data_IF_849320652448
#
_entry.id   IF_849320652448
#
_cell.length_a   1.000
_cell.length_b   1.000
_cell.length_c   1.000
_cell.angle_alpha   90.00
_cell.angle_beta   90.00
_cell.angle_gamma   90.00
#
_symmetry.space_group_name_H-M   'P 1'
#
loop_
_entity.id
_entity.type
_entity.pdbx_description
1 polymer ?
#
# COMPACT_ATOMS: atom_id res chain seq x y z
N UNK A 1 -14.91 21.30 0.38
CA UNK A 1 -15.58 21.62 -0.77
C UNK A 1 -16.32 22.68 -0.17
N UNK A 2 -16.74 24.10 0.03
CA UNK A 2 -17.63 24.83 0.87
C UNK A 2 -19.16 24.81 0.48
N UNK A 3 -19.78 24.02 0.67
CA UNK A 3 -21.43 23.94 1.24
C UNK A 3 -21.74 22.24 0.75
N UNK A 4 -20.35 21.70 0.31
CA UNK A 4 -20.74 19.95 0.37
C UNK A 4 -19.84 19.30 1.36
N UNK A 5 -18.70 20.17 2.17
CA UNK A 5 -18.62 18.83 2.77
C UNK A 5 -17.30 18.50 3.15
N UNK A 6 -16.93 17.27 2.85
CA UNK A 6 -15.15 16.70 2.67
C UNK A 6 -15.72 15.69 1.67
N UNK A 7 -14.36 15.62 0.75
CA UNK A 7 -14.71 15.60 -0.19
C UNK A 7 -13.23 14.53 -0.72
N UNK A 8 -13.79 13.21 -0.84
CA UNK A 8 -12.16 12.49 -0.91
C UNK A 8 -12.34 12.15 -2.31
N UNK A 9 -11.26 12.15 -2.59
CA UNK A 9 -10.46 11.59 -3.76
C UNK A 9 -10.04 10.09 -4.50
N UNK A 10 -10.24 9.29 -5.32
CA UNK A 10 -9.91 8.21 -5.46
C UNK A 10 -10.04 6.99 -6.42
N UNK A 11 -9.33 6.15 -6.80
CA UNK A 11 -9.81 4.97 -8.03
C UNK A 11 -10.15 3.80 -7.10
N UNK A 12 -11.40 3.16 -7.29
CA UNK A 12 -12.06 2.33 -7.02
C UNK A 12 -10.54 1.18 -7.72
N UNK A 13 -10.24 0.47 -6.36
CA UNK A 13 -9.29 -0.85 -6.99
C UNK A 13 -9.58 -2.15 -6.75
N UNK A 14 -10.99 -2.43 -5.74
CA UNK A 14 -11.93 -3.57 -5.92
C UNK A 14 -13.36 -3.14 -5.43
N UNK A 15 -14.05 -4.12 -5.75
CA UNK A 15 -15.91 -4.41 -5.50
C UNK A 15 -16.45 -3.00 -6.18
N UNK A 16 -17.35 -2.79 -5.31
CA UNK A 16 -18.09 -2.01 -5.99
C UNK A 16 -18.56 -0.64 -4.45
N UNK A 17 -18.54 0.72 -5.12
CA UNK A 17 -18.77 1.76 -3.89
C UNK A 17 -19.91 2.39 -4.54
N UNK A 18 -20.86 2.14 -3.14
CA UNK A 18 -22.16 3.03 -3.21
C UNK A 18 -22.39 3.93 -2.34
N UNK A 19 -23.25 4.93 -2.28
CA UNK A 19 -23.87 5.72 -1.50
C UNK A 19 -24.07 4.42 -0.15
N UNK A 20 -24.31 5.72 1.08
CA UNK A 20 -24.95 5.13 2.11
C UNK A 20 -24.25 3.81 2.65
N UNK A 21 -23.26 3.62 2.39
CA UNK A 21 -21.77 2.29 3.18
C UNK A 21 -21.26 3.40 4.32
N UNK A 22 -21.07 2.54 5.19
CA UNK A 22 -20.15 2.67 6.36
C UNK A 22 -18.59 2.67 5.97
N UNK A 23 -17.43 3.85 5.59
CA UNK A 23 -16.23 3.54 5.54
C UNK A 23 -14.92 3.70 6.83
N UNK A 24 -13.64 3.05 6.61
CA UNK A 24 -12.46 3.15 7.64
C UNK A 24 -11.44 3.45 6.23
N UNK A 25 -10.95 4.19 7.10
CA UNK A 25 -9.43 4.72 6.11
C UNK A 25 -8.34 4.21 6.65
N UNK A 26 -7.72 3.52 6.17
CA UNK A 26 -6.40 2.42 6.63
C UNK A 26 -5.32 3.58 5.88
N UNK A 27 -4.03 3.31 6.74
CA UNK A 27 -3.95 3.11 7.86
C UNK A 27 -4.00 4.09 9.03
N UNK A 28 -4.91 5.23 8.85
CA UNK A 28 -5.12 6.65 9.61
C UNK A 28 -5.87 5.74 10.97
N UNK A 29 -7.10 4.96 10.38
CA UNK A 29 -7.68 4.37 11.53
C UNK A 29 -7.36 3.65 12.12
N UNK A 30 -7.29 3.43 13.35
CA UNK A 30 -6.94 2.77 14.26
C UNK A 30 -8.09 2.12 15.93
N UNK A 31 -8.63 1.05 16.37
CA UNK A 31 -8.97 0.69 17.34
C UNK A 31 -8.96 1.81 18.65
N UNK A 32 -7.77 2.55 18.32
CA UNK A 32 -7.77 3.57 19.54
C UNK A 32 -8.05 5.01 19.19
N UNK A 33 -7.98 4.75 17.95
CA UNK A 33 -8.15 6.31 16.92
C UNK A 33 -8.99 6.09 15.35
N UNK A 34 -10.22 6.71 15.74
CA UNK A 34 -10.89 6.35 14.71
C UNK A 34 -10.47 7.02 13.77
N UNK A 35 -10.19 6.69 12.05
CA UNK A 35 -11.08 7.44 11.16
C UNK A 35 -11.82 6.96 10.18
N UNK A 36 -13.58 7.36 10.54
CA UNK A 36 -14.10 6.40 9.96
C UNK A 36 -15.36 7.52 9.52
N UNK A 37 -15.96 6.96 8.71
CA UNK A 37 -17.13 8.05 7.46
C UNK A 37 -18.49 7.09 7.20
N UNK A 38 -19.40 7.90 6.02
CA UNK A 38 -20.34 7.40 5.48
C UNK A 38 -19.82 8.09 4.16
N UNK A 39 -20.51 7.33 3.01
CA UNK A 39 -20.24 8.04 1.61
C UNK A 39 -21.81 8.09 1.66
N UNK A 40 -21.82 9.56 1.46
CA UNK A 40 -23.25 10.06 0.94
C UNK A 40 -23.78 10.32 -0.43
N UNK A 41 -22.60 10.97 -1.22
CA UNK A 41 -22.51 10.94 -2.96
C UNK A 41 -21.28 10.61 -3.62
N UNK A 42 -21.71 9.67 -4.76
CA UNK A 42 -20.20 9.41 -5.69
C UNK A 42 -20.54 10.13 -6.75
N UNK A 43 -19.68 10.93 -6.95
CA UNK A 43 -19.48 11.77 -8.34
C UNK A 43 -18.18 11.56 -9.31
N UNK A 44 -18.70 11.71 -10.72
CA UNK A 44 -17.82 11.29 -11.82
C UNK A 44 -17.71 12.28 -12.37
N UNK A 45 -16.95 13.28 -13.10
CA UNK A 45 -17.01 13.82 -14.16
C UNK A 45 -17.92 14.84 -14.06
N UNK A 46 -18.30 15.38 -12.63
CA UNK A 46 -19.32 16.64 -11.70
C UNK A 46 -20.72 16.12 -12.09
N UNK A 47 -20.57 14.29 -12.02
CA UNK A 47 -22.20 14.10 -12.59
C UNK A 47 -22.32 12.70 -11.47
N UNK A 48 -23.65 12.96 -10.95
CA UNK A 48 -23.33 12.03 -9.61
C UNK A 48 -23.66 10.54 -10.46
N UNK A 49 -23.45 9.35 -9.45
CA UNK A 49 -23.23 7.98 -9.75
C UNK A 49 -24.28 7.08 -8.79
N UNK A 50 -24.77 6.05 -9.40
CA UNK A 50 -25.65 5.35 -8.15
C UNK A 50 -24.52 4.45 -7.78
N UNK A 51 -23.64 4.50 -8.43
CA UNK A 51 -22.20 3.62 -7.32
C UNK A 51 -21.19 3.45 -8.66
N UNK A 52 -20.11 3.15 -8.35
CA UNK A 52 -18.92 3.07 -8.74
C UNK A 52 -17.67 1.66 -8.78
N UNK A 53 -17.33 1.35 -9.58
CA UNK A 53 -16.72 0.05 -10.22
C UNK A 53 -15.49 0.18 -10.45
N UNK A 54 -14.44 -1.32 -10.18
CA UNK A 54 -13.34 -1.00 -10.41
C UNK A 54 -12.73 -0.47 -12.05
N UNK A 55 -11.72 0.46 -11.65
CA UNK A 55 -11.43 1.00 -12.47
C UNK A 55 -11.68 2.69 -12.37
N UNK A 56 -12.99 2.95 -12.09
CA UNK A 56 -13.41 4.81 -12.04
C UNK A 56 -12.40 5.72 -10.71
N UNK A 57 -12.38 6.88 -11.48
CA UNK A 57 -11.93 7.84 -10.18
C UNK A 57 -12.81 8.25 -10.31
N UNK A 58 -13.26 8.45 -8.63
CA UNK A 58 -14.27 9.22 -8.07
C UNK A 58 -13.72 10.26 -7.13
N UNK A 59 -14.83 10.87 -7.16
CA UNK A 59 -14.83 11.99 -5.65
C UNK A 59 -15.73 11.47 -4.94
N UNK A 60 -15.81 11.20 -3.48
CA UNK A 60 -16.77 10.86 -2.73
C UNK A 60 -16.86 11.87 -1.69
N UNK A 61 -18.10 12.07 -1.43
CA UNK A 61 -18.72 13.26 -0.57
C UNK A 61 -18.76 12.20 1.16
N UNK A 62 -17.88 12.54 1.69
CA UNK A 62 -17.97 11.59 2.98
C UNK A 62 -18.49 12.67 4.27
N UNK A 63 -19.16 11.86 5.08
CA UNK A 63 -20.20 12.77 5.90
C UNK A 63 -19.78 12.14 7.53
N UNK A 64 -19.09 12.26 8.68
CA UNK A 64 -18.96 12.24 9.81
C UNK A 64 -17.59 11.97 9.63
N UNK A 65 -16.78 12.18 9.04
CA UNK A 65 -15.27 11.88 9.38
C UNK A 65 -14.63 12.94 10.83
N UNK A 66 -13.93 12.51 11.15
CA UNK A 66 -13.43 12.88 12.66
C UNK A 66 -12.08 14.09 11.97
N UNK A 67 -12.56 15.33 12.38
CA UNK A 67 -11.58 16.60 12.14
C UNK A 67 -10.01 15.96 13.04
N UNK A 68 -9.85 15.62 13.84
CA UNK A 68 -8.61 15.50 14.67
C UNK A 68 -8.03 14.26 13.91
N UNK A 69 -8.65 13.08 13.38
CA UNK A 69 -7.92 12.34 12.61
C UNK A 69 -8.29 12.28 11.28
N UNK A 70 -8.41 12.96 10.30
CA UNK A 70 -8.51 13.07 9.11
C UNK A 70 -7.98 11.91 7.85
N UNK A 71 -8.66 11.57 6.74
CA UNK A 71 -8.13 10.93 6.07
C UNK A 71 -7.02 11.26 5.23
N UNK A 72 -6.04 10.29 5.67
CA UNK A 72 -4.37 11.59 4.67
C UNK A 72 -4.29 10.43 3.09
N UNK A 73 -3.49 11.33 2.31
CA UNK A 73 -3.14 10.79 0.94
C UNK A 73 -2.06 9.55 1.24
N UNK A 74 -2.30 8.74 0.65
CA UNK A 74 -2.18 7.05 0.71
C UNK A 74 -2.96 6.35 1.72
N UNK A 75 -4.24 6.96 2.35
CA UNK A 75 -4.89 6.40 2.96
C UNK A 75 -5.91 5.35 1.73
N UNK A 76 -6.19 4.00 2.34
CA UNK A 76 -7.23 3.27 1.37
C UNK A 76 -8.40 3.25 2.35
N UNK A 77 -9.47 3.81 1.42
CA UNK A 77 -10.67 3.62 1.91
C UNK A 77 -11.55 1.99 1.63
N UNK A 78 -11.61 1.37 3.17
CA UNK A 78 -12.48 -0.03 2.77
C UNK A 78 -14.01 0.20 3.64
N UNK A 79 -14.52 -0.24 3.36
CA UNK A 79 -16.18 -0.46 4.38
C UNK A 79 -15.97 -0.95 5.63
N UNK A 80 -16.91 -0.50 6.67
CA UNK A 80 -15.92 -0.97 8.19
C UNK A 80 -16.89 -2.40 8.06
N UNK A 81 -17.58 -3.24 7.14
CA UNK A 81 -17.28 -4.46 7.50
C UNK A 81 -16.51 -5.46 6.83
N UNK A 82 -15.53 -4.61 6.31
CA UNK A 82 -14.50 -5.26 5.37
C UNK A 82 -13.18 -5.49 6.37
N UNK A 83 -13.08 -7.27 6.77
CA UNK A 83 -12.08 -7.21 7.47
C UNK A 83 -10.76 -7.76 7.26
N UNK A 84 -10.83 -8.06 5.79
CA UNK A 84 -9.73 -8.37 4.69
C UNK A 84 -8.45 -7.66 4.96
N UNK A 85 -8.58 -6.45 4.83
CA UNK A 85 -7.20 -5.51 5.30
C UNK A 85 -6.81 -5.00 6.73
N UNK A 86 -5.15 -5.41 6.80
CA UNK A 86 -4.62 -5.52 8.49
C UNK A 86 -3.71 -4.26 8.12
N UNK A 87 -3.44 -3.72 9.28
CA UNK A 87 -2.35 -2.86 9.52
C UNK A 87 -1.37 -4.07 9.27
N UNK A 88 0.08 -3.19 8.53
CA UNK A 88 1.15 -4.20 8.51
C UNK A 88 2.08 -4.19 9.13
N UNK A 89 3.04 -5.09 9.79
CA UNK A 89 4.02 -5.18 10.79
C UNK A 89 5.29 -5.08 9.56
N UNK A 90 5.16 -6.22 8.72
CA UNK A 90 6.21 -6.61 8.11
C UNK A 90 5.68 -6.95 6.55
N UNK A 91 6.12 -6.90 5.72
CA UNK A 91 5.44 -7.79 4.17
C UNK A 91 6.81 -8.56 3.61
N UNK A 92 6.68 -9.46 2.72
CA UNK A 92 7.17 -9.88 2.28
C UNK A 92 6.91 -9.94 0.45
N UNK A 93 8.48 -9.28 -0.10
CA UNK A 93 8.32 -8.86 -1.33
C UNK A 93 9.12 -9.56 -2.23
N UNK A 94 8.78 -10.42 -3.56
CA UNK A 94 9.39 -10.46 -4.69
C UNK A 94 9.85 -9.40 -5.36
N UNK A 95 11.28 -9.17 -5.46
CA UNK A 95 11.70 -8.00 -6.20
C UNK A 95 12.89 -8.01 -6.94
N UNK A 96 12.64 -7.05 -7.89
CA UNK A 96 13.60 -7.43 -9.19
C UNK A 96 14.38 -6.18 -9.01
N UNK A 97 15.52 -5.83 -8.75
CA UNK A 97 16.86 -5.02 -8.29
C UNK A 97 16.88 -4.00 -9.57
N UNK A 98 17.12 -3.48 -9.88
CA UNK A 98 17.07 -2.13 -10.91
C UNK A 98 18.81 -1.64 -10.95
N UNK A 99 19.33 -1.40 -11.48
CA UNK A 99 20.62 -0.36 -11.79
C UNK A 99 21.06 0.39 -10.31
N UNK A 100 21.50 0.00 -9.57
CA UNK A 100 22.46 0.44 -8.12
C UNK A 100 23.25 0.58 -7.75
N UNK A 101 24.02 1.93 -7.43
CA UNK A 101 25.37 1.78 -7.42
C UNK A 101 25.85 0.67 -6.04
N UNK A 102 26.59 -0.62 -6.04
CA UNK A 102 27.39 -1.28 -5.94
C UNK A 102 26.02 -2.05 -5.26
N UNK A 103 25.86 -2.41 -3.58
CA UNK A 103 25.41 -3.52 -3.10
C UNK A 103 24.11 -3.04 -1.84
N UNK A 104 23.08 -3.91 -2.00
CA UNK A 104 21.60 -3.48 -1.03
C UNK A 104 22.00 -4.68 0.14
N UNK A 105 22.51 -4.58 1.35
CA UNK A 105 22.41 -5.15 2.70
C UNK A 105 21.45 -4.83 3.43
N UNK A 106 20.41 -5.91 4.35
CA UNK A 106 19.99 -5.56 5.46
C UNK A 106 20.06 -4.55 6.30
N UNK A 107 19.45 -3.77 6.74
CA UNK A 107 19.16 -2.56 7.06
C UNK A 107 19.57 -1.39 5.95
N UNK A 108 19.40 -1.59 4.97
CA UNK A 108 18.76 -0.69 3.49
C UNK A 108 17.82 0.05 3.63
N UNK A 109 17.18 1.05 3.66
CA UNK A 109 15.33 1.60 3.94
C UNK A 109 15.28 3.09 3.19
N UNK A 110 14.41 1.92 1.32
CA UNK A 110 14.16 2.86 0.55
C UNK A 110 13.22 3.58 1.03
N UNK A 111 12.61 4.24 0.10
CA UNK A 111 10.58 4.48 0.27
C UNK A 111 10.43 3.66 -0.38
N UNK A 112 9.21 2.92 -0.01
CA UNK A 112 8.54 1.96 -1.09
C UNK A 112 7.17 3.06 -1.22
N UNK A 113 6.74 3.26 -2.38
CA UNK A 113 5.47 3.09 -3.09
C UNK A 113 4.82 2.27 -3.20
N UNK A 114 3.30 2.41 -2.83
CA UNK A 114 2.14 1.59 -2.78
C UNK A 114 0.93 2.07 -3.20
N UNK A 115 0.61 2.22 -5.04
CA UNK A 115 -0.55 3.23 -5.36
C UNK A 115 -0.11 4.83 -4.53
N UNK A 116 -0.79 5.54 -3.65
CA UNK A 116 -0.66 6.26 -3.40
C UNK A 116 -0.04 6.49 -2.00
N UNK A 117 -0.48 5.63 -1.53
CA UNK A 117 0.80 5.65 -0.33
C UNK A 117 1.99 5.04 -0.06
N UNK A 118 2.89 5.64 0.81
CA UNK A 118 4.34 5.69 0.73
C UNK A 118 4.96 5.70 2.29
N UNK A 119 6.27 5.02 2.29
CA UNK A 119 6.55 4.90 3.98
C UNK A 119 7.83 4.47 3.46
N UNK A 120 8.84 4.66 4.15
CA UNK A 120 10.23 4.33 4.17
C UNK A 120 10.04 2.75 4.70
N UNK A 121 10.93 1.96 3.72
CA UNK A 121 10.72 0.69 4.67
C UNK A 121 11.97 0.04 4.55
N UNK A 122 12.16 -0.47 5.75
CA UNK A 122 13.45 -0.82 6.48
C UNK A 122 13.70 -2.20 5.64
N UNK A 123 14.28 -2.87 4.94
CA UNK A 123 14.99 -3.66 4.37
C UNK A 123 15.39 -5.36 5.68
N UNK A 124 14.80 -6.03 6.39
CA UNK A 124 14.80 -6.68 7.60
C UNK A 124 15.43 -8.09 6.89
N UNK A 125 15.53 -8.64 6.00
CA UNK A 125 15.53 -9.68 5.57
C UNK A 125 16.07 -10.51 4.11
N UNK A 126 16.85 -10.76 3.43
CA UNK A 126 16.77 -11.66 2.65
C UNK A 126 16.50 -13.14 2.29
N UNK A 127 15.76 -13.50 1.50
CA UNK A 127 15.42 -14.88 1.90
C UNK A 127 16.07 -15.36 1.05
N UNK A 128 15.96 -14.88 -0.53
CA UNK A 128 16.81 -15.63 -1.60
C UNK A 128 16.92 -14.72 -2.76
N UNK A 129 17.98 -15.14 -3.32
CA UNK A 129 18.20 -14.45 -5.05
C UNK A 129 18.41 -15.34 -5.09
N UNK A 130 18.06 -14.61 -6.97
CA UNK A 130 18.46 -15.50 -8.28
C UNK A 130 18.96 -14.20 -9.17
N UNK A 131 20.59 -14.32 -9.81
CA UNK A 131 21.34 -13.36 -10.58
C UNK A 131 22.88 -14.49 -11.51
N UNK A 132 22.88 -13.17 -12.37
CA UNK A 132 24.14 -13.89 -12.62
C UNK A 132 25.00 -13.95 -11.78
N UNK A 133 25.05 -13.84 -10.86
CA UNK A 133 26.48 -14.19 -9.19
C UNK A 133 26.17 -15.48 -9.23
N UNK A 134 24.76 -15.89 -9.09
CA UNK A 134 24.61 -17.07 -8.71
C UNK A 134 24.01 -18.37 -9.77
N UNK A 135 25.10 -17.95 -10.91
CA UNK A 135 24.42 -18.97 -12.21
C UNK A 135 23.20 -18.84 -12.69
N UNK A 136 22.22 -18.06 -12.03
CA UNK A 136 21.09 -18.52 -12.76
C UNK A 136 19.92 -19.21 -11.31
N UNK A 137 20.85 -19.59 -10.52
CA UNK A 137 20.25 -20.72 -9.38
C UNK A 137 19.88 -19.88 -8.33
N UNK A 138 18.65 -20.53 -7.48
CA UNK A 138 18.50 -19.42 -6.45
C UNK A 138 19.56 -20.26 -5.26
N UNK A 139 19.84 -18.92 -4.63
CA UNK A 139 20.89 -18.93 -3.65
C UNK A 139 20.03 -18.41 -2.48
N UNK A 140 19.69 -19.21 -1.23
CA UNK A 140 19.17 -19.02 0.28
C UNK A 140 20.08 -17.95 1.06
N UNK A 141 19.58 -17.48 1.41
CA UNK A 141 19.84 -16.47 2.86
C UNK A 141 20.88 -15.55 2.33
N UNK A 142 21.31 -15.07 1.01
CA UNK A 142 22.55 -14.10 0.66
C UNK A 142 22.69 -13.00 1.36
N UNK A 143 23.82 -12.56 2.01
CA UNK A 143 24.04 -11.11 2.26
C UNK A 143 23.90 -9.93 1.96
N UNK A 144 24.27 -10.18 0.49
CA UNK A 144 23.74 -8.73 -0.46
C UNK A 144 22.74 -8.99 -1.63
N UNK A 145 22.24 -8.19 -2.04
CA UNK A 145 21.77 -8.00 -3.51
C UNK A 145 22.76 -7.12 -4.38
N UNK A 146 22.47 -7.16 -5.57
CA UNK A 146 23.25 -6.24 -7.12
C UNK A 146 22.41 -5.88 -7.72
N UNK A 147 22.37 -5.62 -9.09
CA UNK A 147 21.70 -4.85 -9.85
C UNK A 147 21.12 -5.85 -10.95
N UNK A 148 20.33 -6.11 -11.33
CA UNK A 148 19.49 -7.02 -12.18
C UNK A 148 19.48 -8.47 -11.41
N UNK A 149 19.60 -8.56 -10.27
CA UNK A 149 19.08 -9.80 -9.29
C UNK A 149 17.48 -10.00 -9.33
N UNK A 150 16.86 -11.01 -9.08
CA UNK A 150 15.56 -11.50 -8.57
C UNK A 150 16.06 -11.60 -7.08
N UNK A 151 15.16 -11.24 -6.17
CA UNK A 151 15.07 -11.59 -4.80
C UNK A 151 13.64 -11.34 -4.15
N UNK A 152 13.50 -12.31 -2.63
CA UNK A 152 12.40 -12.80 -1.82
C UNK A 152 12.90 -12.17 -1.16
N UNK A 153 12.50 -10.67 -0.08
CA UNK A 153 12.62 -9.76 0.54
C UNK A 153 11.99 -9.60 1.24
N UNK A 154 12.22 -9.24 3.42
CA UNK A 154 11.52 -8.95 4.06
C UNK A 154 11.25 -7.46 4.37
N UNK A 155 10.25 -6.52 4.41
CA UNK A 155 10.40 -5.30 4.22
C UNK A 155 9.77 -4.64 5.70
N UNK A 156 10.17 -4.31 6.55
CA UNK A 156 9.26 -3.27 7.71
C UNK A 156 8.78 -1.78 7.61
N UNK A 157 7.88 -1.49 7.01
CA UNK A 157 7.57 0.05 7.22
C UNK A 157 7.77 0.63 8.71
N UNK A 158 8.61 1.81 8.27
CA UNK A 158 8.86 2.18 9.08
C UNK A 158 7.67 3.96 9.74
N UNK A 159 7.03 4.19 8.81
CA UNK A 159 5.84 4.97 9.39
C UNK A 159 4.47 4.00 8.53
N UNK A 160 3.32 4.09 9.08
CA UNK A 160 2.00 3.17 8.30
C UNK A 160 2.21 3.05 7.43
N UNK A 161 1.84 2.25 6.50
CA UNK A 161 1.95 1.55 5.34
C UNK A 161 0.66 0.57 4.69
N UNK A 162 -0.06 0.80 3.63
CA UNK A 162 -1.20 -0.19 3.53
C UNK A 162 -0.28 -0.89 2.29
N UNK A 163 0.00 -2.22 2.31
CA UNK A 163 -0.18 -3.01 1.11
C UNK A 163 -0.03 -4.87 1.47
N UNK A 164 -0.45 -5.72 0.37
CA UNK A 164 -1.00 -6.72 0.46
C UNK A 164 -0.87 -7.65 -0.27
N UNK A 165 -1.37 -8.44 -0.09
CA UNK A 165 -0.76 -9.64 -1.32
C UNK A 165 -1.68 -9.41 -2.44
N UNK A 166 -0.93 -9.66 -3.92
CA UNK A 166 -1.82 -9.60 -5.09
C UNK A 166 -3.14 -10.66 -4.89
N UNK A 167 -2.85 -11.84 -3.98
CA UNK A 167 -4.35 -12.89 -4.36
C UNK A 167 -5.31 -11.69 -3.44
N UNK A 168 -4.99 -10.88 -2.43
CA UNK A 168 -6.24 -10.13 -1.78
C UNK A 168 -6.68 -9.21 -2.85
N UNK A 169 -5.92 -8.10 -2.83
CA UNK A 169 -5.59 -7.12 -3.93
C UNK A 169 -4.63 -7.00 -4.89
N UNK A 170 -4.98 -7.07 -5.85
CA UNK A 170 -3.68 -6.89 -6.87
C UNK A 170 -3.06 -5.53 -6.72
N UNK A 171 -3.91 -4.82 -6.75
CA UNK A 171 -3.58 -3.11 -6.84
C UNK A 171 -2.73 -2.80 -5.71
N UNK A 172 -2.72 -3.42 -4.26
CA UNK A 172 -2.12 -3.15 -3.61
C UNK A 172 -0.92 -4.34 -3.12
N UNK A 173 -0.03 -4.97 -4.50
CA UNK A 173 0.63 -5.89 -3.96
C UNK A 173 2.21 -5.42 -5.06
N UNK A 174 1.87 -4.42 -5.48
CA UNK A 174 2.67 -3.55 -6.42
C UNK A 174 3.59 -2.63 -5.68
N UNK A 175 4.64 -2.77 -5.53
CA UNK A 175 5.78 -1.95 -4.46
C UNK A 175 6.96 -1.09 -5.90
N UNK A 176 7.02 -0.02 -5.89
CA UNK A 176 7.88 0.69 -6.01
C UNK A 176 9.10 1.16 -4.81
N UNK A 177 10.27 0.49 -4.81
CA UNK A 177 11.24 1.00 -4.01
C UNK A 177 12.14 2.29 -4.43
N UNK A 178 12.52 3.33 -4.07
CA UNK A 178 13.13 4.25 -4.80
C UNK A 178 13.58 4.93 -3.50
N UNK A 179 15.37 5.55 -4.04
CA UNK A 179 16.38 5.87 -3.36
C UNK A 179 16.59 7.72 -4.25
N UNK A 180 16.49 8.91 -3.61
CA UNK A 180 16.24 9.75 -4.49
C UNK A 180 15.31 9.96 -5.26
N UNK A 181 15.49 10.67 -6.30
CA UNK A 181 15.15 10.50 -7.40
C UNK A 181 14.83 9.18 -8.36
N UNK A 182 15.85 8.21 -8.39
CA UNK A 182 15.68 6.55 -8.97
C UNK A 182 14.89 5.19 -7.78
N UNK A 183 14.44 4.83 -9.28
CA UNK A 183 13.92 3.60 -8.80
C UNK A 183 14.96 2.41 -8.55
N UNK A 184 14.97 1.78 -7.52
CA UNK A 184 16.29 0.79 -7.19
C UNK A 184 15.41 -0.66 -7.09
N UNK A 185 14.26 -0.87 -6.76
CA UNK A 185 13.64 -1.65 -7.14
C UNK A 185 12.21 -2.24 -6.98
N UNK A 186 11.57 -2.80 -8.18
CA UNK A 186 10.26 -2.93 -8.33
C UNK A 186 9.95 -4.33 -7.96
N UNK A 187 8.40 -3.92 -7.05
CA UNK A 187 8.60 -5.74 -6.02
C UNK A 187 6.66 -5.84 -6.36
N UNK A 188 6.96 -6.86 -5.79
CA UNK A 188 5.48 -7.57 -5.91
C UNK A 188 5.00 -8.19 -4.71
N UNK A 189 3.82 -7.93 -3.27
CA UNK A 189 4.26 -8.59 -2.45
C UNK A 189 3.52 -9.73 -2.29
N UNK A 190 3.88 -10.61 -1.76
CA UNK A 190 3.50 -12.06 -1.66
C UNK A 190 3.06 -12.61 -0.58
N UNK A 191 2.77 -11.54 0.71
CA UNK A 191 2.14 -12.01 1.99
C UNK A 191 2.75 -10.68 2.80
N UNK A 192 1.89 -11.11 3.74
CA UNK A 192 2.09 -9.47 4.98
C UNK A 192 2.18 -10.38 6.46
N UNK A 193 2.44 -10.14 7.20
CA UNK A 193 2.10 -9.98 8.91
C UNK A 193 1.47 -8.80 9.28
N UNK A 194 0.67 -9.04 10.07
CA UNK A 194 -0.57 -7.96 10.54
C UNK A 194 0.06 -7.34 11.78
N UNK A 195 0.44 -5.92 12.19
CA UNK A 195 0.55 -5.30 13.56
C UNK A 195 -0.48 -6.11 14.81
N UNK A 196 0.01 -6.10 15.85
CA UNK A 196 -1.01 -6.40 16.81
C UNK A 196 -1.15 -4.82 16.91
N UNK A 197 -2.63 -4.64 16.69
CA UNK A 197 -2.96 -3.12 17.43
C UNK A 197 -3.04 -3.97 18.58
N UNK A 198 -2.47 -3.23 19.85
CA UNK A 198 -2.83 -3.33 21.19
C UNK A 198 -4.09 -2.18 20.97
#
# INVERSE_FOLDING_TARGET
IKGVGDVITGRVEQGIVKPNEEVVFMPTHTPSTACTGKVFTVEMHHTRQEQALPGDNVGLNVKGLVKENMPRTGDVMIYKKDGTLKHVQSFTAQVQVLDVPGEIKVGYSPIAFVRTGRSACRLAGIKWKVGKETGGKKMEDPHALKSNEMAEVVFEPIQPLVVDSFKNCEGLSRVALMEGNGVVMLGKCVSTVAKDVK
#
